data_IF_970530237729
#
_entry.id   IF_970530237729
#
_cell.length_a   1.000
_cell.length_b   1.000
_cell.length_c   1.000
_cell.angle_alpha   90.00
_cell.angle_beta   90.00
_cell.angle_gamma   90.00
#
_symmetry.space_group_name_H-M   'P 1'
#
loop_
_entity.id
_entity.type
_entity.pdbx_description
1 polymer ?
#
# COMPACT_ATOMS: atom_id res chain seq x y z
N UNK A 1 -2.61 73.80 55.24
CA UNK A 1 -1.63 72.59 54.62
C UNK A 1 -1.66 72.80 53.51
N UNK A 2 -0.20 72.48 52.57
CA UNK A 2 -0.43 72.83 51.28
C UNK A 2 -0.28 71.34 50.91
N UNK A 3 -1.27 70.45 49.88
CA UNK A 3 -1.11 69.55 49.08
C UNK A 3 0.02 69.46 48.33
N UNK A 4 1.02 68.87 48.14
CA UNK A 4 2.01 68.71 47.32
C UNK A 4 2.20 67.81 46.22
N UNK A 5 2.05 68.21 44.62
CA UNK A 5 1.54 68.01 43.95
C UNK A 5 3.44 66.27 43.33
N UNK A 6 3.04 65.10 43.32
CA UNK A 6 4.11 64.40 43.38
C UNK A 6 4.02 64.75 41.49
N UNK A 7 4.95 64.75 41.20
CA UNK A 7 5.43 65.12 39.26
C UNK A 7 5.43 63.90 38.79
N UNK A 8 5.10 63.42 37.49
CA UNK A 8 5.43 62.12 36.52
C UNK A 8 6.93 61.83 36.84
N UNK A 9 7.69 62.45 36.28
CA UNK A 9 9.81 62.15 37.11
C UNK A 9 9.79 61.20 38.10
N UNK A 10 8.70 61.51 39.57
CA UNK A 10 9.23 60.37 40.30
C UNK A 10 8.92 58.54 40.16
N UNK A 11 7.46 58.92 39.55
CA UNK A 11 7.32 57.56 38.85
C UNK A 11 8.35 56.64 37.89
N UNK A 12 8.93 57.20 37.11
CA UNK A 12 9.89 56.61 36.29
C UNK A 12 11.22 56.28 36.54
N UNK A 13 11.31 57.23 37.89
CA UNK A 13 12.85 56.31 38.56
C UNK A 13 12.89 55.38 39.38
N UNK A 14 11.46 54.93 39.84
CA UNK A 14 10.96 53.61 40.34
C UNK A 14 10.79 52.17 39.67
N UNK A 15 11.09 52.78 38.23
CA UNK A 15 11.06 51.38 36.91
C UNK A 15 12.43 51.03 36.70
N UNK A 16 13.41 51.79 37.24
CA UNK A 16 14.94 51.23 36.66
C UNK A 16 15.34 50.88 37.65
N UNK A 17 15.20 50.25 38.51
CA UNK A 17 15.90 49.38 39.99
C UNK A 17 15.35 47.84 40.36
N UNK A 18 14.46 47.02 39.53
CA UNK A 18 13.76 45.74 40.00
C UNK A 18 14.21 44.97 39.36
N UNK A 19 15.06 44.52 38.84
CA UNK A 19 15.28 42.65 38.67
C UNK A 19 15.47 42.51 36.83
N UNK A 20 16.82 41.70 36.38
CA UNK A 20 16.81 41.23 35.94
C UNK A 20 16.86 39.52 36.50
N UNK A 21 15.34 39.86 36.28
CA UNK A 21 14.61 38.40 35.80
C UNK A 21 14.85 37.62 34.71
N UNK A 22 16.15 36.90 34.45
CA UNK A 22 16.27 35.48 33.70
C UNK A 22 14.92 35.74 33.53
N UNK A 23 14.01 35.63 32.30
CA UNK A 23 13.29 35.10 31.31
C UNK A 23 14.14 34.08 31.01
N UNK A 24 14.21 32.70 31.35
CA UNK A 24 14.06 31.60 30.75
C UNK A 24 12.42 31.91 30.49
N UNK A 25 12.50 32.09 29.01
CA UNK A 25 11.06 31.84 28.36
C UNK A 25 11.03 30.83 28.44
N UNK A 26 10.00 30.17 29.23
CA UNK A 26 9.79 28.89 28.54
C UNK A 26 9.30 29.23 27.52
N UNK A 27 9.46 27.69 26.62
CA UNK A 27 8.70 27.39 25.46
C UNK A 27 7.51 27.04 26.06
N UNK A 28 6.98 28.49 25.73
CA UNK A 28 5.80 28.43 25.60
C UNK A 28 5.05 28.02 23.84
N UNK A 29 5.10 26.80 24.38
CA UNK A 29 4.28 25.89 23.25
C UNK A 29 2.82 26.81 22.94
N UNK A 30 2.71 27.81 22.04
CA UNK A 30 1.56 28.59 22.10
C UNK A 30 1.09 27.60 21.89
N UNK A 31 -0.34 27.19 23.15
CA UNK A 31 -1.86 26.64 22.36
C UNK A 31 -2.04 27.04 21.42
N UNK A 32 -1.79 26.33 20.45
CA UNK A 32 -2.58 26.19 18.86
C UNK A 32 -3.25 24.69 19.75
N UNK A 33 -4.68 25.07 20.23
CA UNK A 33 -5.70 24.05 20.53
C UNK A 33 -4.97 22.75 19.62
N UNK A 34 -4.66 21.41 20.84
CA UNK A 34 -4.01 20.75 20.47
C UNK A 34 -4.70 19.64 19.81
N UNK A 35 -4.26 19.80 18.03
CA UNK A 35 -5.37 19.17 17.11
C UNK A 35 -5.52 17.60 17.24
N UNK A 36 -6.47 16.89 16.86
CA UNK A 36 -6.55 15.53 17.07
C UNK A 36 -6.64 15.20 15.79
N UNK A 37 -5.83 14.18 15.10
CA UNK A 37 -6.06 13.39 13.91
C UNK A 37 -6.30 11.88 13.98
N UNK A 38 -7.35 11.47 13.41
CA UNK A 38 -7.59 10.26 13.39
C UNK A 38 -7.26 9.58 11.94
N UNK A 39 -6.33 8.70 11.84
CA UNK A 39 -5.86 7.76 10.78
C UNK A 39 -6.38 6.79 10.74
N UNK A 40 -7.29 6.28 9.72
CA UNK A 40 -7.66 4.92 9.26
C UNK A 40 -6.53 4.64 8.24
N UNK A 41 -6.30 3.10 8.85
CA UNK A 41 -4.91 2.57 7.97
C UNK A 41 -5.14 1.46 7.71
N UNK A 42 -4.57 0.67 7.30
CA UNK A 42 -4.72 -0.78 6.85
C UNK A 42 -3.58 -1.18 8.08
N UNK A 43 -4.87 -2.74 8.54
CA UNK A 43 -4.15 -3.58 9.62
C UNK A 43 -3.76 -4.28 9.00
N UNK A 44 -2.02 -4.41 8.77
CA UNK A 44 -1.03 -5.25 8.21
C UNK A 44 -0.90 -6.73 8.69
N UNK A 45 -0.77 -7.91 7.71
CA UNK A 45 -0.65 -8.80 8.43
C UNK A 45 1.00 -8.93 8.38
N UNK A 46 1.99 -8.73 8.51
CA UNK A 46 3.11 -8.65 8.94
C UNK A 46 3.59 -8.31 10.31
N UNK A 47 4.13 -9.39 11.37
CA UNK A 47 4.48 -8.70 12.66
C UNK A 47 5.46 -7.91 12.62
N UNK A 48 4.58 -6.59 13.52
CA UNK A 48 5.35 -5.33 14.07
C UNK A 48 5.26 -4.51 13.25
N UNK A 49 4.62 -4.46 12.18
CA UNK A 49 3.69 -3.39 10.78
C UNK A 49 3.16 -2.61 11.43
N UNK A 50 2.04 -2.80 12.06
CA UNK A 50 1.23 -1.60 12.55
C UNK A 50 2.09 -0.97 14.11
N UNK A 51 2.71 -1.52 14.78
CA UNK A 51 3.20 -0.92 15.69
C UNK A 51 4.14 0.11 15.51
N UNK A 52 5.12 -0.14 14.38
CA UNK A 52 5.84 1.02 13.51
C UNK A 52 5.17 1.93 12.90
N UNK A 53 3.91 1.61 12.22
CA UNK A 53 3.71 2.36 11.82
C UNK A 53 2.42 3.39 12.47
N UNK A 54 2.25 3.01 13.57
CA UNK A 54 1.60 3.50 14.80
C UNK A 54 2.57 4.51 15.53
N UNK A 55 3.82 4.02 15.95
CA UNK A 55 4.68 4.96 16.35
C UNK A 55 5.47 5.98 15.40
N UNK A 56 5.37 6.15 14.61
CA UNK A 56 5.97 6.85 13.15
C UNK A 56 4.51 8.47 13.34
N UNK A 57 3.66 7.59 13.26
CA UNK A 57 2.29 8.83 13.34
C UNK A 57 2.39 9.68 14.76
N UNK A 58 2.65 8.72 16.25
CA UNK A 58 2.34 9.70 17.23
C UNK A 58 3.91 10.24 17.64
N UNK A 59 4.68 9.87 16.76
CA UNK A 59 6.58 10.65 17.07
C UNK A 59 5.57 12.05 16.38
N UNK A 60 5.22 11.72 14.97
CA UNK A 60 5.18 13.24 14.10
C UNK A 60 4.13 14.07 15.21
N UNK A 61 2.88 13.23 15.58
CA UNK A 61 1.74 14.20 16.50
C UNK A 61 3.12 14.83 17.38
N UNK A 62 3.75 13.72 17.98
CA UNK A 62 4.00 14.82 19.66
C UNK A 62 4.66 15.80 19.22
N UNK A 63 5.61 15.65 18.22
CA UNK A 63 6.80 16.98 17.58
C UNK A 63 5.89 18.16 17.30
N UNK A 64 4.54 17.84 16.76
CA UNK A 64 3.69 19.10 16.26
C UNK A 64 2.61 19.59 17.16
N UNK A 65 2.48 18.82 18.52
CA UNK A 65 1.65 18.94 19.21
C UNK A 65 0.00 18.67 18.98
N UNK A 66 -0.17 17.75 18.15
CA UNK A 66 -1.04 16.46 17.55
C UNK A 66 -1.41 15.36 18.29
N UNK A 67 -2.89 15.32 18.54
CA UNK A 67 -3.16 13.92 19.18
C UNK A 67 -3.45 13.30 18.22
N UNK A 68 -2.64 11.94 17.27
CA UNK A 68 -2.46 11.32 16.47
C UNK A 68 -3.47 9.65 17.03
N UNK A 69 -4.22 9.25 16.62
CA UNK A 69 -5.29 8.31 16.70
C UNK A 69 -4.83 7.62 15.47
N UNK A 70 -3.85 6.01 15.72
CA UNK A 70 -4.29 5.48 14.25
C UNK A 70 -5.26 4.07 14.86
N UNK A 71 -6.44 3.85 14.07
CA UNK A 71 -7.30 3.16 13.30
C UNK A 71 -6.41 2.08 12.19
N UNK A 72 -6.28 0.71 12.97
CA UNK A 72 -6.31 -0.57 11.65
C UNK A 72 -7.45 -1.51 11.54
N UNK A 73 -7.57 -1.38 10.11
CA UNK A 73 -9.02 -2.01 10.10
C UNK A 73 -7.86 -2.89 8.43
N UNK A 74 -8.52 -4.15 8.80
CA UNK A 74 -8.68 -4.89 8.07
C UNK A 74 -9.02 -5.08 6.54
N UNK A 75 -8.07 -5.52 5.66
CA UNK A 75 -8.58 -5.91 4.36
C UNK A 75 -9.64 -7.26 4.03
N UNK A 76 -9.61 -7.89 5.09
CA UNK A 76 -10.36 -9.06 4.84
C UNK A 76 -11.77 -8.18 5.13
N UNK A 77 -12.76 -9.51 3.91
CA UNK A 77 -13.75 -8.93 3.52
C UNK A 77 -14.29 -7.45 2.95
N UNK A 78 -13.38 -6.99 2.77
CA UNK A 78 -13.55 -5.39 2.02
C UNK A 78 -13.85 -4.69 2.87
N UNK A 79 -13.42 -4.72 4.09
CA UNK A 79 -13.58 -3.67 5.43
C UNK A 79 -13.36 -2.39 5.42
N UNK A 80 -11.93 -2.06 4.78
CA UNK A 80 -11.42 -0.81 3.91
C UNK A 80 -12.09 -0.22 2.99
N UNK A 81 -12.86 -0.86 2.23
CA UNK A 81 -14.04 -0.39 1.16
C UNK A 81 -15.45 0.27 2.22
N UNK A 82 -15.78 -1.34 2.56
CA UNK A 82 -17.12 -0.46 3.64
C UNK A 82 -17.00 0.69 4.38
N UNK A 83 -15.87 0.63 4.82
CA UNK A 83 -15.30 1.59 5.88
C UNK A 83 -15.65 3.00 5.15
N UNK A 84 -14.37 3.17 4.66
CA UNK A 84 -14.80 4.03 3.34
C UNK A 84 -16.06 4.68 2.79
N UNK A 85 -17.23 3.79 2.19
CA UNK A 85 -18.16 4.04 2.15
C UNK A 85 -19.22 4.35 3.06
N UNK A 86 -18.94 3.93 4.23
CA UNK A 86 -19.78 4.47 5.22
C UNK A 86 -19.56 5.77 5.51
N UNK A 87 -18.25 6.29 5.54
CA UNK A 87 -17.98 7.52 6.27
C UNK A 87 -17.92 8.00 4.95
N UNK A 88 -17.39 8.16 3.80
CA UNK A 88 -18.03 8.75 2.47
C UNK A 88 -19.61 9.11 2.96
N UNK A 89 -20.43 8.79 3.07
CA UNK A 89 -21.96 8.49 2.82
C UNK A 89 -22.55 9.40 4.67
N UNK A 90 -21.50 9.31 5.41
CA UNK A 90 -22.03 10.12 6.70
C UNK A 90 -21.27 11.12 7.13
N UNK A 91 -20.38 11.60 6.03
CA UNK A 91 -19.38 12.37 5.74
C UNK A 91 -18.84 12.70 7.51
N UNK A 92 -18.59 11.86 8.32
CA UNK A 92 -17.82 11.97 9.14
C UNK A 92 -16.79 10.62 9.51
N UNK A 93 -15.99 10.40 10.34
CA UNK A 93 -15.28 9.37 10.17
C UNK A 93 -13.65 9.76 10.53
N UNK A 94 -12.71 8.83 9.50
CA UNK A 94 -11.12 9.06 10.00
C UNK A 94 -10.40 11.09 8.96
N UNK A 95 -9.79 11.09 9.54
CA UNK A 95 -9.26 12.45 8.77
C UNK A 95 -8.10 12.35 7.56
N UNK A 96 -7.78 11.16 8.01
CA UNK A 96 -7.15 10.60 6.86
C UNK A 96 -7.50 9.41 6.23
N UNK A 97 -7.62 8.97 5.34
CA UNK A 97 -7.84 7.43 5.02
C UNK A 97 -7.34 6.45 4.35
N UNK A 98 -6.91 5.06 4.42
CA UNK A 98 -6.09 4.75 3.45
C UNK A 98 -7.09 4.26 2.46
N UNK A 99 -6.75 4.59 1.16
CA UNK A 99 -7.52 3.98 -0.22
C UNK A 99 -6.96 3.13 -1.32
N UNK A 100 -6.82 1.53 -0.66
CA UNK A 100 -6.68 0.84 -1.92
C UNK A 100 -6.89 1.15 -3.29
N UNK A 101 -5.83 0.53 -4.07
CA UNK A 101 -5.97 0.27 -5.36
C UNK A 101 -6.28 1.80 -6.16
N UNK A 102 -7.20 0.98 -6.46
CA UNK A 102 -8.12 1.97 -7.63
C UNK A 102 -9.53 3.08 -6.91
N UNK A 103 -9.50 2.63 -5.34
CA UNK A 103 -10.22 3.50 -4.63
C UNK A 103 -10.62 4.86 -4.65
N UNK A 104 -9.49 5.68 -4.72
CA UNK A 104 -9.34 7.01 -5.07
C UNK A 104 -9.96 7.50 -5.96
N UNK A 105 -10.38 6.26 -7.24
CA UNK A 105 -10.83 7.03 -8.25
C UNK A 105 -12.96 6.74 -8.11
N UNK A 106 -13.00 5.90 -7.06
CA UNK A 106 -14.25 5.49 -6.55
C UNK A 106 -14.75 7.17 -5.69
N UNK A 107 -14.18 7.18 -4.34
CA UNK A 107 -14.32 8.23 -4.06
C UNK A 107 -13.68 9.79 -4.04
N UNK A 108 -12.93 10.18 -5.41
CA UNK A 108 -12.60 10.98 -5.83
C UNK A 108 -13.39 12.56 -5.62
N UNK A 109 -14.60 12.36 -5.91
CA UNK A 109 -15.23 13.88 -5.54
C UNK A 109 -15.54 14.30 -3.95
N UNK A 110 -15.30 13.32 -2.89
CA UNK A 110 -14.88 13.03 -1.45
C UNK A 110 -14.07 13.72 -0.64
N UNK A 111 -12.55 13.69 -1.74
CA UNK A 111 -11.15 13.63 -1.33
C UNK A 111 -10.98 15.16 -1.61
N UNK A 112 -10.39 15.93 -0.40
CA UNK A 112 -9.58 17.07 -0.80
C UNK A 112 -8.40 17.00 -1.82
N UNK A 113 -8.29 17.53 -2.14
CA UNK A 113 -6.81 17.77 -3.15
C UNK A 113 -5.04 17.83 -2.67
N UNK A 114 -4.56 16.61 -2.71
CA UNK A 114 -2.95 16.73 -1.56
C UNK A 114 -2.00 17.20 -2.88
N UNK A 115 -1.89 17.86 -3.94
CA UNK A 115 -0.98 18.44 -4.95
C UNK A 115 -0.02 19.76 -4.33
N UNK A 116 0.12 19.55 -2.94
CA UNK A 116 0.97 20.47 -1.71
C UNK A 116 2.13 19.20 -1.44
N UNK A 117 0.74 18.08 -0.74
CA UNK A 117 1.87 17.04 0.07
C UNK A 117 2.64 16.30 -1.08
N UNK A 118 1.91 16.28 -1.87
CA UNK A 118 2.23 15.26 -3.36
C UNK A 118 3.67 15.88 -3.90
N UNK A 119 3.34 17.29 -4.02
CA UNK A 119 4.51 18.25 -4.82
C UNK A 119 5.93 18.45 -3.80
N UNK A 120 5.51 18.23 -2.82
CA UNK A 120 6.72 18.24 -1.86
C UNK A 120 7.34 16.75 -1.67
N UNK A 121 6.74 16.11 -1.76
CA UNK A 121 7.49 14.24 -2.16
C UNK A 121 8.47 14.43 -3.00
N UNK A 122 7.51 15.07 -4.51
CA UNK A 122 8.16 14.92 -5.83
C UNK A 122 9.78 15.72 -5.63
N UNK A 123 9.53 16.67 -5.16
CA UNK A 123 10.16 18.13 -4.65
C UNK A 123 11.45 17.58 -4.18
N UNK A 124 11.55 16.63 -3.02
CA UNK A 124 12.37 15.67 -2.07
C UNK A 124 12.79 14.16 -2.70
N UNK A 125 12.19 13.64 -3.35
CA UNK A 125 12.28 12.58 -3.81
C UNK A 125 12.46 12.12 -5.57
N UNK A 126 11.93 13.02 -5.85
CA UNK A 126 11.86 12.57 -7.39
C UNK A 126 10.49 12.30 -7.95
N UNK A 127 10.89 12.10 -9.54
CA UNK A 127 9.22 11.63 -9.52
C UNK A 127 8.81 9.91 -9.34
N UNK A 128 7.31 10.06 -9.05
CA UNK A 128 6.79 8.98 -8.45
C UNK A 128 6.66 7.92 -9.45
N UNK A 129 6.66 6.86 -8.87
CA UNK A 129 6.50 5.49 -9.95
C UNK A 129 4.87 6.34 -10.45
N UNK A 130 4.97 5.67 -11.88
CA UNK A 130 3.27 6.14 -13.00
C UNK A 130 2.23 5.53 -12.66
N UNK A 131 2.04 4.19 -11.91
CA UNK A 131 1.14 3.94 -11.17
C UNK A 131 0.35 4.83 -10.53
N UNK A 132 1.32 6.01 -9.74
CA UNK A 132 0.89 6.45 -8.88
C UNK A 132 -0.33 7.33 -9.48
N UNK A 133 0.51 8.04 -10.38
CA UNK A 133 -0.09 8.67 -11.54
C UNK A 133 -1.76 8.53 -12.04
N UNK A 134 -1.54 7.42 -12.64
CA UNK A 134 -3.00 6.68 -13.19
C UNK A 134 -4.14 6.01 -11.81
N UNK A 135 -3.39 5.89 -10.76
CA UNK A 135 -4.28 5.39 -9.65
C UNK A 135 -5.24 6.99 -8.67
N UNK A 136 -4.20 8.03 -8.61
CA UNK A 136 -4.48 8.83 -8.08
C UNK A 136 -4.66 10.23 -8.08
N UNK A 137 -4.07 10.94 -9.26
CA UNK A 137 -4.13 12.07 -10.03
C UNK A 137 -5.44 12.24 -11.44
N UNK A 138 -6.44 13.00 -10.39
CA UNK A 138 -7.80 12.22 -11.22
C UNK A 138 -8.63 13.63 -11.19
N UNK A 139 -8.94 14.19 -12.75
CA UNK A 139 -9.39 15.49 -12.58
C UNK A 139 -8.99 16.37 -13.03
N UNK A 140 -7.20 16.51 -12.69
CA UNK A 140 -6.25 17.35 -12.87
C UNK A 140 -5.50 17.40 -11.79
N UNK A 141 -5.80 16.83 -10.48
CA UNK A 141 -5.18 17.23 -9.41
C UNK A 141 -4.79 15.86 -8.57
N UNK A 142 -4.13 15.67 -7.78
CA UNK A 142 -3.96 14.75 -6.99
C UNK A 142 -4.95 14.63 -5.63
N UNK A 143 -5.63 13.01 -5.74
CA UNK A 143 -6.75 12.63 -4.98
C UNK A 143 -6.08 11.74 -3.56
N UNK A 144 -5.23 11.33 -4.10
CA UNK A 144 -3.91 10.45 -2.87
C UNK A 144 -3.11 10.53 -2.67
N UNK A 145 -1.90 10.53 -2.08
CA UNK A 145 -0.82 10.53 -1.91
C UNK A 145 -0.13 9.23 -1.53
N UNK A 146 0.65 8.11 -2.63
CA UNK A 146 1.48 6.81 -2.19
C UNK A 146 1.30 6.93 -0.31
N UNK A 147 0.74 5.76 -0.25
CA UNK A 147 1.15 5.00 1.18
C UNK A 147 2.12 4.46 1.33
N UNK A 148 2.83 4.24 2.45
CA UNK A 148 4.58 3.97 3.00
C UNK A 148 3.83 2.33 3.46
N UNK A 149 2.78 2.20 3.62
CA UNK A 149 1.79 1.11 4.57
C UNK A 149 1.85 -0.48 3.27
N UNK A 150 2.40 -0.57 2.03
CA UNK A 150 2.52 -0.96 1.21
C UNK A 150 2.51 -0.92 -0.39
N UNK A 151 2.88 -2.30 -0.38
CA UNK A 151 3.45 -2.00 -2.06
C UNK A 151 2.57 -2.88 -3.39
N UNK A 152 2.25 -2.03 -3.80
CA UNK A 152 1.73 -2.99 -5.45
C UNK A 152 2.34 -3.59 -6.05
N UNK A 153 3.84 -3.66 -6.25
CA UNK A 153 4.23 -4.49 -6.86
C UNK A 153 4.12 -6.14 -6.85
N UNK A 154 3.40 -6.69 -7.33
CA UNK A 154 3.22 -8.26 -7.35
C UNK A 154 4.19 -8.85 -8.07
N UNK A 155 5.47 -9.39 -7.44
CA UNK A 155 6.41 -9.93 -7.90
C UNK A 155 6.21 -11.83 -8.00
N UNK A 156 6.44 -12.36 -8.35
CA UNK A 156 6.72 -13.98 -7.68
C UNK A 156 7.40 -13.89 -7.11
N UNK A 157 7.00 -14.70 -6.25
CA UNK A 157 7.83 -15.42 -4.74
C UNK A 157 8.18 -16.98 -5.08
N UNK A 158 9.33 -17.15 -4.96
CA UNK A 158 9.53 -18.75 -5.18
C UNK A 158 10.77 -19.52 -4.64
N UNK A 159 10.41 -20.35 -4.52
CA UNK A 159 11.25 -21.62 -4.04
C UNK A 159 13.01 -21.81 -4.99
N UNK A 160 13.29 -21.05 -4.78
CA UNK A 160 14.51 -21.04 -5.58
C UNK A 160 15.16 -22.80 -5.94
N UNK A 161 14.95 -23.41 -4.64
CA UNK A 161 15.62 -24.43 -4.59
C UNK A 161 14.80 -25.54 -4.92
N UNK A 162 13.61 -25.45 -4.68
CA UNK A 162 12.62 -26.13 -5.22
C UNK A 162 12.29 -26.46 -7.15
N UNK A 163 12.43 -25.15 -7.64
CA UNK A 163 12.43 -25.16 -9.15
C UNK A 163 13.44 -25.62 -9.56
N UNK A 164 14.93 -25.44 -9.05
CA UNK A 164 16.10 -26.26 -9.71
C UNK A 164 16.18 -27.85 -9.53
N UNK A 165 15.57 -28.50 -8.16
CA UNK A 165 15.87 -29.12 -7.67
C UNK A 165 14.77 -30.25 -8.67
N UNK A 166 13.35 -30.02 -8.78
CA UNK A 166 12.09 -30.69 -9.45
C UNK A 166 11.87 -29.85 -10.65
N UNK A 167 11.98 -28.99 -11.21
CA UNK A 167 11.15 -28.39 -12.14
C UNK A 167 12.47 -28.29 -13.33
N UNK A 168 13.62 -28.63 -13.20
CA UNK A 168 15.14 -28.07 -13.36
C UNK A 168 14.90 -27.14 -14.55
N UNK A 169 14.56 -26.11 -13.27
CA UNK A 169 14.67 -24.78 -13.64
C UNK A 169 15.58 -23.48 -12.71
N UNK A 170 16.55 -23.41 -13.09
CA UNK A 170 17.43 -22.22 -12.45
C UNK A 170 16.93 -20.90 -12.49
N UNK A 171 16.21 -20.32 -11.75
CA UNK A 171 15.71 -19.07 -11.49
C UNK A 171 16.61 -17.87 -12.03
N UNK A 172 17.96 -18.05 -10.69
CA UNK A 172 18.66 -17.06 -10.46
C UNK A 172 19.72 -16.69 -11.89
N UNK A 173 19.74 -18.03 -12.77
CA UNK A 173 20.11 -17.59 -14.48
C UNK A 173 19.34 -16.68 -15.13
N UNK A 174 17.72 -16.92 -14.87
CA UNK A 174 17.00 -16.33 -15.64
C UNK A 174 16.80 -15.06 -14.73
N UNK A 175 16.90 -14.63 -13.43
CA UNK A 175 16.51 -13.42 -12.73
C UNK A 175 17.31 -12.78 -11.97
N UNK A 176 18.57 -12.80 -12.36
CA UNK A 176 19.71 -12.60 -11.57
C UNK A 176 19.52 -11.86 -10.73
N UNK A 177 19.93 -10.88 -9.71
CA UNK A 177 20.35 -9.92 -8.76
C UNK A 177 21.02 -8.59 -8.89
N UNK A 178 20.67 -8.25 -10.73
CA UNK A 178 21.26 -7.14 -11.07
C UNK A 178 20.59 -6.79 -12.31
N UNK A 179 20.30 -6.02 -13.13
CA UNK A 179 20.10 -5.32 -14.22
C UNK A 179 20.67 -6.43 -15.60
N UNK A 180 21.48 -7.00 -15.26
CA UNK A 180 21.99 -7.67 -16.67
C UNK A 180 21.44 -9.03 -16.69
N UNK A 181 20.08 -9.10 -17.45
CA UNK A 181 19.70 -10.71 -17.88
C UNK A 181 20.15 -11.07 -19.40
N UNK A 182 20.20 -12.55 -18.95
CA UNK A 182 20.11 -13.13 -20.57
C UNK A 182 18.97 -12.46 -21.18
N UNK A 183 19.07 -12.50 -22.19
CA UNK A 183 17.52 -12.33 -22.72
C UNK A 183 16.93 -13.83 -23.55
N UNK A 184 17.76 -14.27 -24.04
CA UNK A 184 17.19 -15.59 -24.22
C UNK A 184 16.48 -16.76 -23.32
N UNK A 185 16.98 -16.40 -22.62
CA UNK A 185 16.59 -17.05 -20.89
C UNK A 185 15.35 -16.56 -20.91
N UNK A 186 15.46 -15.42 -20.67
CA UNK A 186 14.12 -14.63 -20.05
C UNK A 186 12.95 -14.68 -21.10
N UNK A 187 13.24 -14.66 -22.61
CA UNK A 187 12.65 -14.62 -23.87
C UNK A 187 12.08 -16.20 -23.31
N UNK A 188 12.43 -17.58 -23.35
CA UNK A 188 12.75 -18.72 -22.91
C UNK A 188 11.42 -19.00 -21.96
N UNK A 189 11.14 -18.57 -21.27
CA UNK A 189 10.03 -17.77 -19.83
C UNK A 189 9.11 -17.64 -19.65
N UNK A 190 8.28 -18.54 -20.53
CA UNK A 190 6.78 -18.44 -21.20
C UNK A 190 6.12 -18.57 -19.94
N UNK A 191 4.88 -18.66 -20.31
CA UNK A 191 4.03 -19.29 -19.55
C UNK A 191 3.40 -20.70 -19.65
N UNK A 192 3.53 -21.48 -20.74
CA UNK A 192 3.85 -22.90 -21.14
C UNK A 192 5.04 -23.18 -20.29
N UNK A 193 6.33 -22.76 -20.11
CA UNK A 193 7.68 -23.14 -19.98
C UNK A 193 7.40 -22.95 -18.19
N UNK A 194 6.06 -22.34 -17.50
CA UNK A 194 5.70 -22.08 -16.54
C UNK A 194 4.78 -23.14 -15.93
N UNK A 195 3.40 -23.59 -16.63
CA UNK A 195 2.70 -24.42 -16.42
C UNK A 195 3.33 -25.67 -16.51
N UNK A 196 4.48 -26.03 -17.29
CA UNK A 196 5.78 -27.19 -16.89
C UNK A 196 6.02 -27.28 -15.51
N UNK A 197 6.58 -26.27 -14.88
CA UNK A 197 7.45 -25.73 -13.74
C UNK A 197 6.15 -26.41 -13.03
N UNK A 198 4.98 -25.43 -13.09
CA UNK A 198 3.94 -25.99 -12.15
C UNK A 198 3.70 -27.40 -11.97
N UNK A 199 3.25 -27.91 -12.92
CA UNK A 199 3.34 -29.30 -13.19
C UNK A 199 3.95 -30.32 -12.33
N UNK A 200 5.50 -30.09 -12.70
CA UNK A 200 6.71 -31.02 -11.84
C UNK A 200 6.50 -30.59 -10.50
N UNK A 201 6.12 -29.59 -10.17
CA UNK A 201 6.37 -28.89 -8.93
C UNK A 201 5.14 -29.92 -8.06
N UNK A 202 4.10 -29.79 -8.52
CA UNK A 202 3.03 -30.23 -8.00
C UNK A 202 3.22 -32.47 -7.99
N UNK A 203 3.52 -32.66 -8.87
CA UNK A 203 3.87 -34.07 -8.79
C UNK A 203 4.47 -34.66 -7.38
N UNK A 204 5.30 -33.63 -6.82
CA UNK A 204 6.57 -33.63 -5.44
C UNK A 204 5.70 -33.19 -4.32
N UNK A 205 4.31 -32.80 -5.04
CA UNK A 205 3.61 -32.06 -3.56
C UNK A 205 3.94 -30.63 -3.14
N UNK A 206 4.97 -29.95 -4.14
CA UNK A 206 4.88 -27.98 -3.95
C UNK A 206 4.30 -27.83 -4.85
N UNK A 207 2.98 -27.73 -5.21
CA UNK A 207 2.63 -26.87 -5.97
C UNK A 207 2.28 -25.34 -6.25
N UNK A 208 2.11 -24.71 -6.90
CA UNK A 208 1.88 -23.54 -7.02
C UNK A 208 0.73 -23.29 -6.31
N UNK A 209 0.38 -21.87 -5.45
CA UNK A 209 -0.44 -21.57 -5.43
C UNK A 209 -0.45 -20.12 -5.41
N UNK A 210 -1.89 -19.35 -5.99
CA UNK A 210 -2.18 -17.91 -6.11
C UNK A 210 -4.14 -18.16 -5.78
N UNK A 211 -4.35 -16.85 -5.10
CA UNK A 211 -5.95 -17.06 -4.62
C UNK A 211 -6.92 -16.86 -6.17
N UNK A 212 -7.38 -17.75 -6.29
CA UNK A 212 -8.25 -17.68 -7.08
C UNK A 212 -9.99 -17.38 -6.63
N UNK A 213 -10.32 -15.83 -6.18
CA UNK A 213 -10.86 -15.51 -5.58
C UNK A 213 -11.15 -14.04 -5.39
N UNK A 214 -13.00 -13.28 -4.88
CA UNK A 214 -12.76 -11.57 -5.29
C UNK A 214 -11.78 -10.59 -4.10
N UNK A 215 -10.59 -11.04 -4.10
CA UNK A 215 -9.86 -10.48 -2.98
C UNK A 215 -8.71 -10.03 -4.06
N UNK A 216 -7.78 -8.42 -3.38
CA UNK A 216 -7.33 -7.79 -4.19
C UNK A 216 -5.79 -8.76 -4.72
N UNK A 217 -5.34 -9.38 -3.81
CA UNK A 217 -4.64 -10.50 -4.67
C UNK A 217 -4.60 -11.37 -5.78
N UNK A 218 -6.38 -11.80 -5.39
CA UNK A 218 -6.68 -12.74 -6.60
C UNK A 218 -6.80 -11.82 -7.79
N UNK A 219 -6.99 -11.06 -7.68
CA UNK A 219 -7.91 -9.90 -9.16
C UNK A 219 -6.23 -9.15 -9.90
N UNK A 220 -4.97 -8.85 -8.86
CA UNK A 220 -4.02 -8.50 -9.56
C UNK A 220 -3.26 -9.21 -10.42
N UNK A 221 -2.94 -10.72 -9.92
CA UNK A 221 -2.03 -11.62 -10.50
C UNK A 221 -3.41 -12.23 -12.01
N UNK A 222 -4.44 -12.29 -11.27
CA UNK A 222 -5.11 -13.19 -12.47
C UNK A 222 -5.78 -11.71 -13.94
N UNK A 223 -5.50 -10.78 -13.78
CA UNK A 223 -5.41 -9.36 -14.07
C UNK A 223 -4.29 -9.09 -14.81
N UNK A 224 -3.20 -9.33 -13.98
CA UNK A 224 -1.78 -9.63 -15.08
C UNK A 224 -1.80 -10.86 -15.92
N UNK A 225 -2.62 -11.79 -15.92
CA UNK A 225 -2.42 -13.09 -16.58
C UNK A 225 -3.51 -12.68 -17.88
N UNK A 226 -4.99 -12.40 -17.65
CA UNK A 226 -5.62 -12.18 -18.69
C UNK A 226 -5.35 -10.72 -19.53
N UNK A 227 -4.34 -10.13 -18.81
CA UNK A 227 -3.85 -8.79 -19.59
C UNK A 227 -2.08 -9.29 -20.83
N UNK A 228 -1.75 -10.82 -19.71
CA UNK A 228 -0.31 -11.17 -20.88
C UNK A 228 -1.06 -11.35 -22.00
N UNK A 229 -2.62 -12.60 -21.84
CA UNK A 229 -3.08 -12.71 -23.19
C UNK A 229 -3.57 -11.69 -24.03
N UNK A 230 -3.75 -10.58 -23.96
CA UNK A 230 -4.63 -9.21 -24.26
C UNK A 230 -5.71 -9.70 -24.16
N UNK A 231 -6.66 -10.42 -23.48
CA UNK A 231 -7.63 -10.27 -22.61
C UNK A 231 -7.90 -8.98 -21.98
N UNK A 232 -9.18 -8.24 -22.15
CA UNK A 232 -10.06 -6.75 -21.48
C UNK A 232 -11.53 -7.82 -20.71
N UNK A 233 -11.43 -7.55 -19.83
CA UNK A 233 -12.76 -7.79 -19.67
C UNK A 233 -14.07 -6.56 -19.94
N UNK A 234 -13.31 -5.23 -19.99
CA UNK A 234 -13.96 -3.46 -20.02
C UNK A 234 -12.74 -3.54 -20.84
N UNK A 235 -12.97 -2.54 -21.95
CA UNK A 235 -11.98 -1.65 -22.82
C UNK A 235 -12.05 -0.41 -22.45
N UNK A 236 -10.90 0.12 -23.01
CA UNK A 236 -10.93 1.91 -22.40
C UNK A 236 -12.01 2.88 -23.14
N UNK A 237 -12.77 2.29 -24.14
CA UNK A 237 -14.23 2.84 -24.48
C UNK A 237 -15.64 2.39 -23.29
N UNK A 238 -15.44 1.71 -22.42
CA UNK A 238 -16.27 1.19 -21.14
C UNK A 238 -17.33 -0.05 -22.05
N UNK A 239 -16.87 -0.89 -23.37
CA UNK A 239 -17.72 -2.19 -23.50
C UNK A 239 -17.05 -2.73 -22.98
N UNK A 240 -17.88 -3.78 -22.76
CA UNK A 240 -17.99 -5.22 -22.08
C UNK A 240 -17.49 -6.24 -23.35
N UNK A 241 -16.31 -6.96 -22.98
CA UNK A 241 -15.66 -7.25 -24.23
C UNK A 241 -14.99 -8.88 -23.32
N UNK A 242 -15.54 -9.11 -22.47
CA UNK A 242 -15.51 -10.43 -21.89
C UNK A 242 -15.54 -11.43 -22.49
N UNK A 243 -16.59 -11.48 -23.91
CA UNK A 243 -16.84 -12.98 -24.61
C UNK A 243 -15.62 -12.21 -25.84
N UNK A 244 -14.41 -12.88 -25.49
CA UNK A 244 -13.67 -12.59 -27.04
C UNK A 244 -12.91 -14.00 -27.00
N UNK A 245 -12.20 -14.28 -27.95
CA UNK A 245 -11.21 -14.98 -28.45
C UNK A 245 -9.92 -15.14 -27.50
N UNK A 246 -9.35 -14.27 -26.85
CA UNK A 246 -8.06 -13.71 -26.19
C UNK A 246 -8.76 -14.36 -24.79
N UNK A 247 -10.22 -14.16 -24.10
CA UNK A 247 -10.59 -14.36 -22.93
C UNK A 247 -10.35 -15.60 -22.54
N UNK A 248 -11.10 -16.71 -24.20
CA UNK A 248 -11.33 -17.99 -23.79
C UNK A 248 -9.73 -18.53 -23.73
N UNK A 249 -9.28 -18.22 -24.50
CA UNK A 249 -7.62 -18.80 -24.31
C UNK A 249 -6.71 -18.05 -23.05
N UNK A 250 -6.62 -17.43 -22.25
CA UNK A 250 -6.55 -17.49 -20.79
C UNK A 250 -7.48 -18.65 -20.28
N UNK A 251 -8.78 -18.44 -20.19
CA UNK A 251 -9.30 -19.57 -19.38
C UNK A 251 -9.04 -20.92 -19.63
N UNK A 252 -8.53 -21.48 -20.78
CA UNK A 252 -8.13 -22.43 -21.27
C UNK A 252 -6.80 -22.81 -20.85
N UNK A 253 -6.10 -21.56 -20.89
CA UNK A 253 -4.62 -22.10 -19.68
C UNK A 253 -4.55 -22.09 -18.69
N UNK A 254 -5.93 -21.11 -18.00
CA UNK A 254 -6.31 -21.19 -16.48
C UNK A 254 -6.51 -22.39 -16.25
N UNK A 255 -7.48 -23.02 -17.08
CA UNK A 255 -8.08 -24.49 -16.88
C UNK A 255 -7.17 -25.76 -16.72
N UNK A 256 -5.97 -25.25 -17.20
CA UNK A 256 -4.63 -26.61 -17.36
C UNK A 256 -3.82 -25.81 -16.01
N UNK A 257 -3.47 -24.86 -15.72
CA UNK A 257 -2.85 -24.66 -14.95
C UNK A 257 -3.48 -24.56 -13.49
N UNK A 258 -4.80 -24.76 -12.93
CA UNK A 258 -5.61 -25.31 -11.93
C UNK A 258 -5.59 -26.68 -11.64
N UNK A 259 -5.43 -27.61 -12.31
CA UNK A 259 -4.96 -28.76 -12.36
C UNK A 259 -3.71 -29.30 -11.74
N UNK A 260 -3.01 -27.76 -11.32
CA UNK A 260 -1.68 -28.22 -10.46
C UNK A 260 -2.01 -27.43 -9.25
N UNK A 261 -2.87 -26.59 -8.94
CA UNK A 261 -2.90 -25.64 -7.61
C UNK A 261 -3.56 -26.77 -6.74
N UNK A 262 -3.35 -26.07 -5.44
CA UNK A 262 -4.06 -27.05 -3.73
C UNK A 262 -5.87 -26.20 -4.56
N UNK A 263 -6.54 -27.35 -3.89
CA UNK A 263 -8.22 -26.88 -4.38
C UNK A 263 -8.31 -25.92 -2.88
N UNK A 264 -7.58 -25.72 -2.27
CA UNK A 264 -7.97 -24.50 -1.18
C UNK A 264 -8.07 -22.94 -1.76
N UNK A 265 -7.49 -22.99 -3.29
CA UNK A 265 -7.19 -21.87 -3.76
C UNK A 265 -8.43 -20.41 -3.93
N UNK A 266 -9.58 -21.37 -4.01
CA UNK A 266 -10.80 -21.03 -4.19
C UNK A 266 -11.18 -20.33 -2.70
N UNK A 267 -10.70 -20.31 -1.86
CA UNK A 267 -11.05 -20.17 -0.81
C UNK A 267 -10.54 -19.36 -0.36
N UNK A 268 -9.05 -18.65 -0.82
CA UNK A 268 -7.82 -18.01 0.35
C UNK A 268 -8.40 -16.68 0.32
N UNK A 269 -8.16 -16.01 1.32
CA UNK A 269 -7.98 -14.61 1.16
C UNK A 269 -6.70 -14.02 0.79
N UNK A 270 -6.50 -12.54 1.00
CA UNK A 270 -5.18 -11.54 0.86
C UNK A 270 -4.11 -12.28 1.83
N UNK A 271 -4.19 -12.95 2.84
CA UNK A 271 -2.94 -13.57 3.29
C UNK A 271 -2.76 -15.37 3.48
N UNK A 272 -3.39 -16.05 3.06
CA UNK A 272 -3.73 -17.14 2.33
C UNK A 272 -2.07 -17.77 1.49
N UNK A 273 -2.34 -17.40 0.57
CA UNK A 273 -0.66 -17.24 -0.33
C UNK A 273 0.85 -16.90 0.47
N UNK A 274 0.73 -16.31 1.61
CA UNK A 274 1.84 -16.01 2.13
C UNK A 274 1.88 -16.95 3.54
N UNK A 275 0.84 -17.34 4.16
CA UNK A 275 0.77 -18.80 5.08
C UNK A 275 1.54 -19.84 4.56
N UNK A 276 0.74 -20.28 3.02
CA UNK A 276 1.32 -21.75 2.52
C UNK A 276 2.69 -21.55 1.88
N UNK A 277 3.04 -20.42 1.28
CA UNK A 277 4.65 -20.37 1.18
C UNK A 277 5.60 -20.56 2.13
N UNK A 278 5.16 -20.09 3.37
CA UNK A 278 5.91 -19.67 4.49
C UNK A 278 5.89 -20.81 5.46
N UNK A 279 4.85 -21.59 5.32
CA UNK A 279 4.69 -23.25 5.66
C UNK A 279 5.90 -24.38 5.47
N UNK A 280 5.94 -24.04 4.08
CA UNK A 280 7.04 -24.58 3.04
C UNK A 280 6.35 -25.93 2.41
N UNK A 281 4.92 -25.50 2.15
CA UNK A 281 4.39 -26.31 1.67
C UNK A 281 4.37 -26.15 -0.36
N UNK A 282 4.27 -24.39 -0.14
CA UNK A 282 4.16 -24.45 -1.88
C UNK A 282 5.49 -24.32 -2.31
N UNK A 283 5.96 -23.75 -3.38
CA UNK A 283 7.06 -23.69 -4.31
C UNK A 283 7.25 -21.98 -5.18
N UNK A 284 5.60 -21.55 -5.36
CA UNK A 284 5.30 -20.48 -5.98
C UNK A 284 3.93 -19.97 -5.19
N UNK A 285 4.27 -18.38 -5.47
CA UNK A 285 3.08 -17.87 -5.05
C UNK A 285 3.23 -16.22 -6.07
N UNK A 286 2.21 -15.50 -6.57
CA UNK A 286 1.90 -14.01 -6.76
C UNK A 286 1.93 -13.35 -5.46
N UNK A 287 2.47 -12.09 -4.90
CA UNK A 287 2.13 -11.43 -3.93
C UNK A 287 3.20 -10.24 -3.64
N UNK A 288 3.26 -9.14 -2.96
CA UNK A 288 4.23 -8.14 -2.75
C UNK A 288 5.48 -9.43 -2.10
N UNK A 289 6.07 -8.37 -1.15
CA UNK A 289 7.53 -8.93 -0.63
C UNK A 289 7.36 -9.40 0.67
N UNK A 290 5.90 -9.11 1.38
CA UNK A 290 5.06 -9.57 2.38
C UNK A 290 5.77 -11.07 2.95
N UNK A 291 5.60 -11.89 2.04
CA UNK A 291 6.08 -13.62 2.05
C UNK A 291 7.20 -13.78 2.84
N UNK A 292 8.26 -12.92 2.76
CA UNK A 292 9.72 -13.20 3.13
C UNK A 292 9.95 -12.62 4.62
N UNK A 293 8.48 -11.80 5.37
CA UNK A 293 8.70 -10.10 6.16
C UNK A 293 8.30 -11.34 7.58
#
# INVERSE_FOLDING_TARGET
MIKRKRSRRDVLIAAGAAGFATFAMPYIKTARSAGKLVVGTWDHWVPGANEALRKICEDWGAANGIEVTVDFITSIGNKLLLTAQAESRAETGHDVFVLPLWFPSMFRKRLEPVDDVVGDIIAEHGALHPSAEFLAHLDGVWRAAPAPAGSLNYASVSRLDLFEAHAGVNLKAIFPASDERDQELVDGWTYDAFLSAAEKLHVVGKSFGAPIAPTADGNQWLAALFAAYGAEVVNKSVEITVDSDETRTVLEYLSRLTQYMPDSVYAWDDASNNRWLISGEGSIIFNPPSAWA
#
